data_IF_210492855582
#
_entry.id   IF_210492855582
#
_cell.length_a   1.000
_cell.length_b   1.000
_cell.length_c   1.000
_cell.angle_alpha   90.00
_cell.angle_beta   90.00
_cell.angle_gamma   90.00
#
_symmetry.space_group_name_H-M   'P 1'
#
loop_
_entity.id
_entity.type
_entity.pdbx_description
1 polymer ?
2 non-polymer ?
3 non-polymer ?
4 non-polymer ?
5 non-polymer ?
6 water ?
#
# COMPACT_ATOMS: atom_id res chain seq x y z
N UNK A 7 -8.90 -18.46 2.97
CA UNK A 7 -8.03 -17.74 2.03
C UNK A 7 -7.87 -16.28 2.47
N UNK A 8 -8.09 -16.04 3.77
CA UNK A 8 -7.93 -14.72 4.40
C UNK A 8 -6.49 -14.24 4.25
N UNK A 9 -6.26 -12.94 4.04
CA UNK A 9 -4.89 -12.46 4.14
C UNK A 9 -4.84 -11.15 4.90
N UNK A 10 -3.80 -10.99 5.69
CA UNK A 10 -3.60 -9.84 6.54
C UNK A 10 -2.20 -9.27 6.29
N UNK A 11 -2.13 -7.97 6.00
CA UNK A 11 -0.87 -7.28 5.84
C UNK A 11 -0.84 -6.05 6.72
N UNK A 12 0.34 -5.72 7.20
CA UNK A 12 0.52 -4.60 8.10
C UNK A 12 0.87 -3.33 7.32
N UNK A 13 0.28 -2.20 7.68
CA UNK A 13 0.70 -1.01 6.94
C UNK A 13 1.31 0.03 7.86
N UNK A 14 0.96 -0.02 9.13
CA UNK A 14 1.56 0.84 10.14
C UNK A 14 1.80 -0.03 11.34
N UNK A 15 2.54 0.48 12.32
CA UNK A 15 2.98 -0.39 13.40
C UNK A 15 1.82 -0.99 14.18
N UNK A 16 0.65 -0.36 14.13
CA UNK A 16 -0.51 -0.85 14.87
C UNK A 16 -1.74 -1.07 13.98
N UNK A 17 -1.58 -1.07 12.66
CA UNK A 17 -2.68 -1.15 11.72
C UNK A 17 -2.42 -2.25 10.70
N UNK A 18 -3.38 -3.15 10.55
CA UNK A 18 -3.40 -4.18 9.53
C UNK A 18 -4.57 -3.96 8.59
N UNK A 19 -4.45 -4.52 7.39
CA UNK A 19 -5.54 -4.62 6.43
C UNK A 19 -5.82 -6.10 6.28
N UNK A 20 -7.08 -6.50 6.59
CA UNK A 20 -7.53 -7.86 6.31
C UNK A 20 -8.24 -7.87 4.97
N UNK A 21 -7.97 -8.92 4.18
CA UNK A 21 -8.46 -9.07 2.82
C UNK A 21 -9.06 -10.45 2.60
N UNK A 22 -10.35 -10.48 2.24
CA UNK A 22 -11.01 -11.67 1.73
C UNK A 22 -11.13 -11.55 0.22
N UNK A 23 -11.24 -12.68 -0.46
CA UNK A 23 -11.35 -12.70 -1.91
C UNK A 23 -12.64 -13.37 -2.33
N UNK A 24 -13.10 -12.97 -3.53
CA UNK A 24 -14.23 -13.57 -4.22
C UNK A 24 -14.11 -13.26 -5.72
N UNK A 25 -14.61 -14.16 -6.54
CA UNK A 25 -14.75 -13.87 -7.96
C UNK A 25 -16.16 -13.34 -8.24
N UNK A 26 -16.21 -12.17 -8.87
CA UNK A 26 -17.44 -11.44 -9.15
C UNK A 26 -17.39 -11.04 -10.62
N UNK A 27 -18.21 -11.67 -11.44
CA UNK A 27 -18.30 -11.29 -12.86
C UNK A 27 -16.99 -11.58 -13.58
N UNK A 28 -16.39 -12.73 -13.25
CA UNK A 28 -15.23 -13.22 -13.95
C UNK A 28 -13.92 -12.58 -13.55
N UNK A 29 -13.90 -11.81 -12.48
CA UNK A 29 -12.69 -11.18 -11.99
C UNK A 29 -12.54 -11.44 -10.50
N UNK A 30 -11.30 -11.49 -10.03
CA UNK A 30 -11.06 -11.64 -8.60
C UNK A 30 -11.10 -10.26 -7.97
N UNK A 31 -11.91 -10.12 -6.93
CA UNK A 31 -12.13 -8.85 -6.24
C UNK A 31 -11.70 -9.00 -4.80
N UNK A 32 -10.82 -8.16 -4.29
CA UNK A 32 -10.56 -8.16 -2.85
C UNK A 32 -11.61 -7.34 -2.10
N UNK A 33 -11.76 -7.69 -0.82
CA UNK A 33 -12.48 -6.85 0.14
C UNK A 33 -11.58 -6.60 1.35
N UNK A 34 -11.24 -5.34 1.57
CA UNK A 34 -10.32 -4.94 2.64
C UNK A 34 -11.08 -4.34 3.83
N UNK A 35 -10.66 -4.72 5.03
CA UNK A 35 -11.02 -4.01 6.23
C UNK A 35 -9.75 -3.70 7.01
N UNK A 36 -9.95 -3.07 8.16
CA UNK A 36 -8.83 -2.81 9.04
C UNK A 36 -8.94 -3.60 10.33
N UNK A 37 -7.77 -3.89 10.87
CA UNK A 37 -7.58 -4.26 12.26
C UNK A 37 -6.68 -3.20 12.86
N UNK A 38 -7.08 -2.62 13.99
CA UNK A 38 -6.29 -1.63 14.70
C UNK A 38 -5.99 -2.22 16.07
N UNK A 39 -4.71 -2.29 16.44
CA UNK A 39 -4.32 -2.83 17.73
C UNK A 39 -4.12 -1.72 18.76
N UNK A 40 -4.70 -1.89 19.94
CA UNK A 40 -4.61 -0.89 20.99
C UNK A 40 -4.14 -1.54 22.28
N UNK A 41 -3.79 -0.68 23.23
CA UNK A 41 -3.32 -1.19 24.51
C UNK A 41 -4.43 -1.87 25.29
N UNK A 42 -5.69 -1.82 24.81
CA UNK A 42 -6.83 -2.36 25.55
C UNK A 42 -7.64 -3.32 24.70
N UNK A 43 -7.10 -3.82 23.60
CA UNK A 43 -7.81 -4.71 22.72
C UNK A 43 -7.69 -4.27 21.27
N UNK A 44 -8.28 -5.07 20.41
CA UNK A 44 -8.28 -4.77 18.99
C UNK A 44 -9.62 -4.17 18.54
N UNK A 45 -9.54 -3.28 17.57
CA UNK A 45 -10.71 -2.71 16.91
C UNK A 45 -10.74 -3.25 15.49
N UNK A 46 -11.93 -3.67 15.06
CA UNK A 46 -12.17 -4.26 13.76
C UNK A 46 -13.05 -3.30 12.95
N UNK A 47 -12.54 -2.87 11.82
CA UNK A 47 -13.30 -2.07 10.86
C UNK A 47 -13.68 -3.03 9.74
N UNK A 48 -14.98 -3.33 9.66
CA UNK A 48 -15.51 -4.32 8.72
C UNK A 48 -15.27 -5.73 9.22
N UNK A 49 -16.21 -6.63 8.95
CA UNK A 49 -15.99 -8.06 9.18
C UNK A 49 -15.35 -8.68 7.95
N UNK A 50 -15.09 -9.97 8.03
CA UNK A 50 -14.77 -10.70 6.82
C UNK A 50 -15.93 -10.67 5.83
N UNK A 51 -15.65 -11.14 4.63
CA UNK A 51 -16.67 -11.23 3.59
C UNK A 51 -17.47 -12.52 3.79
N UNK A 52 -18.21 -12.58 4.91
CA UNK A 52 -19.02 -13.74 5.23
C UNK A 52 -18.50 -14.52 6.43
N UNK A 53 -19.18 -15.62 6.74
CA UNK A 53 -18.87 -16.39 7.94
C UNK A 53 -17.43 -16.92 7.93
N UNK A 54 -17.08 -17.68 6.91
CA UNK A 54 -15.81 -18.40 6.97
C UNK A 54 -14.62 -17.43 6.94
N UNK A 55 -14.61 -16.41 6.08
CA UNK A 55 -13.54 -15.41 6.17
C UNK A 55 -13.46 -14.71 7.50
N UNK A 56 -14.59 -14.48 8.17
CA UNK A 56 -14.56 -13.77 9.46
C UNK A 56 -14.08 -14.67 10.59
N UNK A 57 -14.41 -15.95 10.56
CA UNK A 57 -13.85 -16.82 11.60
C UNK A 57 -12.35 -17.01 11.41
N UNK A 58 -11.91 -17.11 10.15
CA UNK A 58 -10.48 -17.03 9.85
C UNK A 58 -9.92 -15.75 10.45
N UNK A 59 -10.58 -14.62 10.18
CA UNK A 59 -10.14 -13.33 10.70
C UNK A 59 -10.06 -13.32 12.21
N UNK A 60 -11.15 -13.73 12.87
CA UNK A 60 -11.14 -13.82 14.33
C UNK A 60 -10.00 -14.68 14.84
N UNK A 61 -9.83 -15.89 14.27
CA UNK A 61 -8.71 -16.73 14.64
C UNK A 61 -7.38 -16.02 14.41
N UNK A 62 -7.26 -15.31 13.30
CA UNK A 62 -6.01 -14.60 13.06
C UNK A 62 -5.71 -13.66 14.21
N UNK A 63 -6.69 -12.83 14.56
CA UNK A 63 -6.48 -11.86 15.63
C UNK A 63 -6.05 -12.56 16.91
N UNK A 64 -6.66 -13.70 17.23
CA UNK A 64 -6.32 -14.38 18.48
C UNK A 64 -4.91 -14.98 18.44
N UNK A 65 -4.45 -15.42 17.26
CA UNK A 65 -3.13 -16.07 17.19
C UNK A 65 -2.00 -15.05 17.18
N UNK A 66 -2.15 -13.95 16.45
CA UNK A 66 -1.02 -13.04 16.25
C UNK A 66 -1.08 -11.79 17.11
N UNK A 67 -2.25 -11.19 17.30
CA UNK A 67 -2.36 -10.09 18.24
C UNK A 67 -2.61 -10.54 19.69
N UNK A 68 -3.07 -11.78 19.87
CA UNK A 68 -3.30 -12.35 21.19
C UNK A 68 -3.97 -11.35 22.13
N UNK A 69 -5.01 -10.68 21.61
CA UNK A 69 -5.84 -9.82 22.44
C UNK A 69 -7.26 -9.94 21.95
N UNK A 70 -8.25 -9.70 22.82
CA UNK A 70 -9.65 -9.80 22.38
C UNK A 70 -10.01 -8.66 21.46
N UNK A 71 -11.09 -8.84 20.69
CA UNK A 71 -11.61 -7.75 19.86
C UNK A 71 -12.60 -6.94 20.69
N UNK A 72 -12.31 -5.65 20.88
CA UNK A 72 -13.15 -4.84 21.76
C UNK A 72 -14.46 -4.42 21.10
N UNK A 73 -14.44 -4.23 19.78
CA UNK A 73 -15.61 -3.76 19.05
C UNK A 73 -15.36 -3.98 17.57
N UNK A 74 -16.43 -4.10 16.80
CA UNK A 74 -16.35 -4.24 15.36
C UNK A 74 -17.26 -3.17 14.76
N UNK A 75 -16.82 -2.51 13.70
CA UNK A 75 -17.56 -1.39 13.14
C UNK A 75 -17.70 -1.53 11.63
N UNK A 76 -18.81 -2.07 11.12
CA UNK A 76 -19.03 -2.07 9.66
C UNK A 76 -19.32 -0.67 9.11
N UNK A 77 -18.85 -0.44 7.88
CA UNK A 77 -18.98 0.87 7.23
C UNK A 77 -20.22 1.00 6.34
N UNK A 78 -20.94 -0.10 6.07
CA UNK A 78 -22.25 -0.07 5.43
C UNK A 78 -22.79 -1.50 5.43
N UNK A 79 -24.02 -1.69 4.91
CA UNK A 79 -24.82 -2.89 5.16
C UNK A 79 -24.52 -4.06 4.20
N UNK A 80 -23.67 -3.87 3.20
CA UNK A 80 -23.41 -4.95 2.26
C UNK A 80 -22.56 -6.07 2.90
N UNK A 81 -22.65 -7.25 2.29
CA UNK A 81 -22.04 -8.47 2.82
C UNK A 81 -20.53 -8.36 2.98
N UNK A 82 -19.85 -7.65 2.07
CA UNK A 82 -18.39 -7.59 2.19
C UNK A 82 -17.94 -6.83 3.43
N UNK A 83 -18.74 -5.93 3.97
CA UNK A 83 -18.38 -5.23 5.19
C UNK A 83 -19.15 -5.70 6.42
N UNK A 84 -20.15 -6.56 6.26
CA UNK A 84 -20.99 -6.91 7.39
C UNK A 84 -21.42 -8.37 7.43
N UNK A 85 -21.10 -9.16 6.41
CA UNK A 85 -21.63 -10.51 6.36
C UNK A 85 -21.11 -11.47 7.40
N UNK A 86 -20.20 -11.04 8.28
CA UNK A 86 -19.65 -11.88 9.33
C UNK A 86 -20.07 -11.49 10.74
N UNK A 87 -21.14 -10.70 10.81
CA UNK A 87 -21.62 -10.16 12.10
C UNK A 87 -21.97 -11.27 13.09
N UNK A 88 -22.77 -12.25 12.67
CA UNK A 88 -23.09 -13.34 13.58
C UNK A 88 -21.84 -13.95 14.21
N UNK A 89 -20.84 -14.29 13.41
CA UNK A 89 -19.62 -14.92 13.94
C UNK A 89 -18.91 -14.02 14.93
N UNK A 90 -18.90 -12.72 14.67
CA UNK A 90 -18.36 -11.77 15.63
C UNK A 90 -19.17 -11.79 16.92
N UNK A 91 -20.50 -11.82 16.78
CA UNK A 91 -21.39 -11.74 17.95
C UNK A 91 -21.38 -13.01 18.74
N UNK A 92 -21.19 -14.17 18.10
CA UNK A 92 -21.11 -15.39 18.86
C UNK A 92 -19.89 -15.42 19.75
N UNK A 93 -18.91 -14.57 19.49
CA UNK A 93 -17.77 -14.44 20.37
C UNK A 93 -17.90 -13.25 21.30
N UNK A 94 -19.12 -12.75 21.47
CA UNK A 94 -19.37 -11.70 22.42
C UNK A 94 -18.90 -10.33 22.00
N UNK A 95 -18.41 -10.18 20.79
CA UNK A 95 -17.90 -8.89 20.34
C UNK A 95 -19.06 -7.97 19.99
N UNK A 96 -19.09 -6.75 20.51
CA UNK A 96 -20.11 -5.77 20.13
C UNK A 96 -19.92 -5.26 18.70
N UNK A 97 -20.97 -5.36 17.91
CA UNK A 97 -21.05 -4.72 16.60
C UNK A 97 -21.82 -3.41 16.75
N UNK A 98 -21.26 -2.32 16.22
CA UNK A 98 -21.89 -1.02 16.36
C UNK A 98 -21.81 -0.32 15.02
N UNK A 99 -22.92 0.29 14.61
CA UNK A 99 -23.03 0.92 13.30
C UNK A 99 -23.80 2.23 13.40
N UNK A 100 -23.88 2.93 12.28
CA UNK A 100 -24.79 4.06 12.27
C UNK A 100 -26.24 3.56 12.37
N UNK A 101 -27.13 4.47 12.79
CA UNK A 101 -28.53 4.11 12.87
C UNK A 101 -29.04 3.67 11.51
N UNK A 102 -28.63 4.34 10.43
CA UNK A 102 -29.17 4.00 9.13
C UNK A 102 -28.63 2.69 8.61
N UNK A 103 -27.38 2.35 8.93
CA UNK A 103 -26.90 1.02 8.58
C UNK A 103 -27.69 -0.06 9.33
N UNK A 104 -28.07 0.19 10.59
CA UNK A 104 -28.92 -0.77 11.28
C UNK A 104 -30.26 -0.92 10.58
N UNK A 105 -30.84 0.20 10.15
CA UNK A 105 -32.12 0.11 9.45
C UNK A 105 -31.96 -0.72 8.18
N UNK A 106 -30.92 -0.42 7.38
CA UNK A 106 -30.73 -1.16 6.14
C UNK A 106 -30.36 -2.62 6.42
N UNK A 107 -29.58 -2.88 7.47
CA UNK A 107 -29.32 -4.26 7.84
C UNK A 107 -30.64 -5.02 8.07
N UNK A 108 -31.54 -4.45 8.89
CA UNK A 108 -32.82 -5.08 9.14
C UNK A 108 -33.63 -5.23 7.84
N UNK A 109 -33.53 -4.25 6.95
CA UNK A 109 -34.25 -4.29 5.71
C UNK A 109 -33.70 -5.28 4.71
N UNK A 110 -32.53 -5.89 4.95
CA UNK A 110 -31.93 -6.80 3.99
C UNK A 110 -31.40 -8.10 4.62
N UNK A 111 -32.04 -8.54 5.70
CA UNK A 111 -31.75 -9.80 6.38
C UNK A 111 -30.29 -9.94 6.79
N UNK A 112 -29.64 -8.84 7.09
CA UNK A 112 -28.41 -8.93 7.85
C UNK A 112 -28.77 -8.92 9.33
N UNK A 113 -27.82 -9.27 10.18
CA UNK A 113 -28.12 -9.27 11.60
C UNK A 113 -28.59 -7.95 12.22
N UNK A 114 -28.69 -7.95 13.54
CA UNK A 114 -29.02 -6.78 14.31
C UNK A 114 -27.78 -6.28 15.04
N UNK A 115 -27.26 -5.09 14.74
CA UNK A 115 -26.15 -4.56 15.54
C UNK A 115 -26.52 -4.37 17.01
N UNK A 116 -25.50 -4.41 17.85
CA UNK A 116 -25.64 -4.30 19.30
C UNK A 116 -25.85 -2.86 19.76
N UNK A 117 -25.31 -1.88 19.04
CA UNK A 117 -25.44 -0.47 19.36
C UNK A 117 -25.51 0.30 18.04
N UNK A 118 -26.31 1.37 18.02
CA UNK A 118 -26.27 2.28 16.89
C UNK A 118 -25.98 3.70 17.37
N UNK A 119 -25.36 4.49 16.48
CA UNK A 119 -25.07 5.90 16.71
C UNK A 119 -25.66 6.75 15.62
N UNK A 120 -26.26 7.86 16.01
CA UNK A 120 -26.82 8.84 15.10
C UNK A 120 -25.93 10.04 14.91
N UNK A 121 -24.79 10.07 15.58
CA UNK A 121 -23.88 11.19 15.58
C UNK A 121 -22.56 10.74 14.98
N UNK A 122 -21.91 11.63 14.21
CA UNK A 122 -20.49 11.48 13.92
C UNK A 122 -19.76 11.44 15.25
N UNK A 123 -18.87 10.47 15.42
CA UNK A 123 -18.29 10.24 16.73
C UNK A 123 -16.78 10.15 16.62
N UNK A 124 -16.12 10.74 17.62
CA UNK A 124 -14.71 10.51 17.89
C UNK A 124 -14.61 9.76 19.20
N UNK A 125 -13.92 8.62 19.20
CA UNK A 125 -13.74 7.85 20.42
C UNK A 125 -12.33 7.27 20.48
N UNK A 126 -11.93 6.82 21.67
CA UNK A 126 -10.60 6.31 21.89
C UNK A 126 -10.67 5.03 22.72
N UNK A 127 -9.83 4.08 22.35
CA UNK A 127 -9.65 2.85 23.10
C UNK A 127 -8.15 2.58 23.20
N UNK A 128 -7.67 2.34 24.41
CA UNK A 128 -6.29 1.87 24.57
C UNK A 128 -5.25 2.76 23.94
N UNK A 129 -5.40 4.08 24.09
CA UNK A 129 -4.50 5.04 23.50
C UNK A 129 -4.77 5.39 22.05
N UNK A 130 -5.69 4.71 21.37
CA UNK A 130 -5.90 4.89 19.94
C UNK A 130 -7.18 5.69 19.68
N UNK A 131 -7.07 6.72 18.82
CA UNK A 131 -8.23 7.52 18.44
C UNK A 131 -8.72 7.16 17.05
N UNK A 132 -10.04 7.12 16.94
CA UNK A 132 -10.77 6.77 15.75
C UNK A 132 -11.88 7.79 15.54
N UNK A 133 -12.13 8.12 14.29
CA UNK A 133 -13.23 9.02 13.94
C UNK A 133 -14.14 8.32 12.95
N UNK A 134 -15.45 8.38 13.19
CA UNK A 134 -16.39 7.82 12.22
C UNK A 134 -17.19 8.99 11.69
N UNK A 135 -17.39 9.01 10.38
CA UNK A 135 -18.01 10.17 9.77
C UNK A 135 -18.85 9.76 8.58
N UNK A 136 -19.98 10.43 8.43
CA UNK A 136 -20.90 10.16 7.34
C UNK A 136 -20.77 11.30 6.34
N UNK A 137 -20.19 11.08 5.17
CA UNK A 137 -20.04 12.18 4.19
C UNK A 137 -21.22 12.34 3.26
N UNK A 138 -22.19 11.43 3.32
CA UNK A 138 -23.30 11.39 2.39
C UNK A 138 -23.35 10.08 1.62
N UNK A 139 -24.48 9.89 0.95
CA UNK A 139 -24.66 8.69 0.17
C UNK A 139 -23.70 8.68 -1.00
N UNK A 140 -23.19 7.49 -1.30
CA UNK A 140 -22.35 7.32 -2.46
C UNK A 140 -22.50 5.92 -3.00
N UNK A 141 -21.55 5.03 -2.65
CA UNK A 141 -21.67 3.62 -3.02
C UNK A 141 -22.99 3.04 -2.48
N UNK A 142 -23.34 3.39 -1.25
CA UNK A 142 -24.64 3.05 -0.70
C UNK A 142 -25.14 4.29 0.04
N UNK A 143 -26.41 4.27 0.41
CA UNK A 143 -27.02 5.43 1.07
C UNK A 143 -26.43 5.69 2.44
N UNK A 144 -25.82 4.70 3.08
CA UNK A 144 -25.44 4.81 4.48
C UNK A 144 -23.94 4.74 4.73
N UNK A 145 -23.11 4.66 3.68
CA UNK A 145 -21.66 4.43 3.87
C UNK A 145 -21.01 5.52 4.72
N UNK A 146 -20.17 5.07 5.67
CA UNK A 146 -19.37 5.94 6.52
C UNK A 146 -17.91 5.59 6.31
N UNK A 147 -17.03 6.53 6.66
CA UNK A 147 -15.60 6.31 6.65
C UNK A 147 -15.07 6.33 8.09
N UNK A 148 -13.83 5.86 8.24
CA UNK A 148 -13.12 5.81 9.53
C UNK A 148 -11.76 6.45 9.32
N UNK A 149 -11.39 7.34 10.24
CA UNK A 149 -10.13 8.06 10.16
C UNK A 149 -9.32 7.79 11.42
N UNK A 150 -8.04 7.44 11.24
CA UNK A 150 -7.11 7.44 12.37
C UNK A 150 -6.34 8.76 12.35
N UNK A 151 -6.69 9.73 13.19
CA UNK A 151 -6.00 11.03 13.12
C UNK A 151 -4.54 10.98 13.50
N UNK A 152 -4.08 9.99 14.29
CA UNK A 152 -2.67 9.94 14.67
C UNK A 152 -1.82 9.40 13.52
N UNK A 153 -2.23 8.32 12.88
CA UNK A 153 -1.54 7.82 11.70
C UNK A 153 -1.96 8.51 10.41
N UNK A 154 -2.93 9.42 10.46
CA UNK A 154 -3.46 10.08 9.26
C UNK A 154 -3.80 9.06 8.18
N UNK A 155 -4.57 8.06 8.58
CA UNK A 155 -5.04 6.98 7.73
C UNK A 155 -6.55 7.06 7.64
N UNK A 156 -7.06 7.11 6.43
CA UNK A 156 -8.47 7.20 6.16
C UNK A 156 -8.96 5.92 5.49
N UNK A 157 -9.86 5.22 6.13
CA UNK A 157 -10.49 4.05 5.53
C UNK A 157 -11.76 4.50 4.86
N UNK A 158 -11.78 4.42 3.52
CA UNK A 158 -12.90 4.92 2.76
C UNK A 158 -13.86 3.83 2.33
N UNK A 159 -13.53 2.56 2.60
CA UNK A 159 -14.44 1.50 2.20
C UNK A 159 -14.80 1.58 0.73
N UNK A 160 -16.07 1.24 0.41
CA UNK A 160 -16.49 1.18 -0.98
C UNK A 160 -16.93 2.52 -1.55
N UNK A 161 -16.87 3.57 -0.73
CA UNK A 161 -17.09 4.93 -1.21
C UNK A 161 -15.96 5.44 -2.11
N UNK A 162 -14.74 4.93 -1.92
CA UNK A 162 -13.58 5.33 -2.69
C UNK A 162 -13.19 4.19 -3.62
N UNK A 163 -12.75 4.53 -4.83
CA UNK A 163 -12.26 3.53 -5.77
C UNK A 163 -10.74 3.60 -5.88
N UNK A 164 -10.11 2.46 -6.19
CA UNK A 164 -8.66 2.42 -6.35
C UNK A 164 -8.26 2.97 -7.73
N UNK A 165 -6.97 3.36 -7.87
CA UNK A 165 -6.53 4.11 -9.05
C UNK A 165 -6.54 3.30 -10.33
N UNK A 166 -6.67 1.97 -10.25
CA UNK A 166 -6.81 1.12 -11.44
C UNK A 166 -8.27 0.74 -11.72
N UNK A 167 -9.22 1.23 -10.92
CA UNK A 167 -10.63 1.02 -11.23
C UNK A 167 -11.02 1.84 -12.46
N UNK A 168 -11.69 1.20 -13.41
CA UNK A 168 -12.08 1.89 -14.65
C UNK A 168 -13.52 2.39 -14.63
N UNK A 169 -14.34 1.91 -13.70
CA UNK A 169 -15.70 2.39 -13.51
C UNK A 169 -16.03 2.28 -12.02
N UNK A 170 -17.29 2.54 -11.68
CA UNK A 170 -17.69 2.58 -10.28
C UNK A 170 -18.08 1.22 -9.74
N UNK A 171 -18.04 0.18 -10.56
CA UNK A 171 -18.25 -1.17 -10.04
C UNK A 171 -19.70 -1.41 -9.73
N UNK A 172 -19.96 -1.95 -8.54
CA UNK A 172 -21.32 -2.21 -8.14
C UNK A 172 -21.98 -0.87 -7.82
N UNK A 173 -23.07 -0.60 -8.49
CA UNK A 173 -23.79 0.65 -8.37
C UNK A 173 -25.25 0.41 -8.04
N UNK A 174 -25.62 -0.85 -7.74
CA UNK A 174 -27.02 -1.26 -7.61
C UNK A 174 -27.76 -0.43 -6.57
N UNK A 175 -27.27 -0.48 -5.34
CA UNK A 175 -27.73 0.34 -4.22
C UNK A 175 -27.09 1.71 -4.18
N UNK A 176 -26.36 2.09 -5.23
CA UNK A 176 -25.61 3.34 -5.24
C UNK A 176 -26.53 4.55 -5.43
N UNK A 177 -26.01 5.69 -5.00
CA UNK A 177 -26.63 7.01 -5.09
C UNK A 177 -25.70 7.92 -5.87
N UNK A 178 -25.75 7.81 -7.21
CA UNK A 178 -24.77 8.42 -8.10
C UNK A 178 -24.76 9.94 -8.07
N UNK A 179 -25.86 10.57 -7.67
CA UNK A 179 -25.93 12.02 -7.71
C UNK A 179 -25.27 12.66 -6.51
N UNK A 180 -25.24 11.94 -5.38
CA UNK A 180 -24.65 12.39 -4.12
C UNK A 180 -23.18 12.04 -4.02
N UNK A 181 -22.83 10.88 -4.56
CA UNK A 181 -21.46 10.36 -4.50
C UNK A 181 -20.41 11.42 -4.75
N UNK A 182 -20.54 12.29 -5.77
CA UNK A 182 -19.48 13.29 -5.97
C UNK A 182 -19.34 14.20 -4.79
N UNK A 183 -20.46 14.57 -4.16
CA UNK A 183 -20.41 15.51 -3.06
C UNK A 183 -19.77 14.90 -1.83
N UNK A 184 -19.96 13.60 -1.62
CA UNK A 184 -19.31 12.90 -0.52
C UNK A 184 -17.79 12.84 -0.72
N UNK A 185 -17.31 12.58 -1.95
CA UNK A 185 -15.87 12.56 -2.18
C UNK A 185 -15.27 13.92 -1.84
N UNK A 186 -15.94 15.01 -2.24
CA UNK A 186 -15.47 16.35 -1.94
C UNK A 186 -15.54 16.68 -0.46
N UNK A 187 -16.50 16.11 0.26
CA UNK A 187 -16.50 16.27 1.70
C UNK A 187 -15.28 15.59 2.31
N UNK A 188 -14.93 14.40 1.80
CA UNK A 188 -13.74 13.75 2.30
C UNK A 188 -12.49 14.57 1.98
N UNK A 189 -12.41 15.10 0.76
CA UNK A 189 -11.23 15.88 0.42
C UNK A 189 -11.08 17.07 1.35
N UNK A 190 -12.20 17.67 1.79
CA UNK A 190 -12.01 18.81 2.67
C UNK A 190 -12.03 18.50 4.16
N UNK A 191 -12.49 17.34 4.59
CA UNK A 191 -12.34 17.05 6.01
C UNK A 191 -10.98 16.44 6.33
N UNK A 192 -10.34 15.75 5.38
CA UNK A 192 -9.04 15.12 5.63
C UNK A 192 -7.96 15.60 4.66
N UNK A 193 -7.71 16.91 4.63
CA UNK A 193 -6.74 17.43 3.65
C UNK A 193 -5.33 16.84 3.83
N UNK A 194 -4.98 16.41 5.04
CA UNK A 194 -3.65 15.93 5.31
C UNK A 194 -3.63 14.42 5.56
N UNK A 195 -4.59 13.69 5.01
CA UNK A 195 -4.54 12.24 5.07
C UNK A 195 -3.33 11.73 4.28
N UNK A 196 -2.61 10.79 4.88
CA UNK A 196 -1.43 10.24 4.22
C UNK A 196 -1.75 9.00 3.39
N UNK A 197 -2.60 8.12 3.92
CA UNK A 197 -3.01 6.89 3.26
C UNK A 197 -4.53 6.87 3.17
N UNK A 198 -5.05 6.47 2.02
CA UNK A 198 -6.49 6.29 1.80
C UNK A 198 -6.72 4.84 1.37
N UNK A 199 -7.52 4.11 2.14
CA UNK A 199 -7.67 2.68 1.90
C UNK A 199 -9.06 2.43 1.28
N UNK A 200 -9.14 1.98 0.04
CA UNK A 200 -10.46 1.62 -0.51
C UNK A 200 -10.83 0.18 -0.20
N UNK A 201 -12.01 -0.24 -0.63
CA UNK A 201 -12.40 -1.59 -0.28
C UNK A 201 -11.90 -2.61 -1.28
N UNK A 202 -11.93 -2.27 -2.57
CA UNK A 202 -11.88 -3.29 -3.59
C UNK A 202 -10.71 -3.09 -4.53
N UNK A 203 -9.65 -2.45 -4.02
CA UNK A 203 -8.42 -2.30 -4.73
C UNK A 203 -7.30 -1.83 -3.83
N UNK A 204 -6.11 -1.68 -4.41
CA UNK A 204 -4.93 -1.22 -3.66
C UNK A 204 -5.11 0.17 -3.11
N UNK A 205 -4.51 0.40 -1.96
CA UNK A 205 -4.56 1.72 -1.37
C UNK A 205 -3.48 2.63 -1.95
N UNK A 206 -3.63 3.93 -1.70
CA UNK A 206 -2.69 4.91 -2.21
C UNK A 206 -2.75 6.22 -1.45
N UNK A 207 -2.39 7.30 -2.15
CA UNK A 207 -2.47 8.59 -1.48
C UNK A 207 -3.84 9.24 -1.78
N UNK A 208 -3.94 10.56 -1.56
CA UNK A 208 -5.21 11.21 -1.79
C UNK A 208 -5.54 11.34 -3.29
N UNK A 209 -4.67 10.79 -4.15
CA UNK A 209 -5.00 10.65 -5.57
C UNK A 209 -6.25 9.79 -5.74
N UNK A 210 -6.49 8.87 -4.80
CA UNK A 210 -7.66 8.02 -4.90
C UNK A 210 -8.97 8.83 -4.81
N UNK A 211 -8.96 9.95 -4.09
CA UNK A 211 -10.17 10.77 -4.01
C UNK A 211 -10.40 11.50 -5.33
N UNK A 212 -9.37 12.18 -5.85
CA UNK A 212 -9.54 12.83 -7.15
C UNK A 212 -9.88 11.82 -8.24
N UNK A 213 -9.32 10.61 -8.17
CA UNK A 213 -9.69 9.61 -9.17
C UNK A 213 -11.15 9.21 -9.08
N UNK A 214 -11.67 8.99 -7.84
CA UNK A 214 -13.07 8.61 -7.72
C UNK A 214 -13.98 9.70 -8.27
N UNK A 215 -13.66 10.96 -8.00
CA UNK A 215 -14.37 12.08 -8.63
C UNK A 215 -14.34 11.97 -10.16
N UNK A 216 -13.20 11.60 -10.72
CA UNK A 216 -13.09 11.54 -12.17
C UNK A 216 -14.03 10.48 -12.74
N UNK A 217 -14.06 9.31 -12.11
CA UNK A 217 -14.97 8.25 -12.54
C UNK A 217 -16.42 8.71 -12.47
N UNK A 218 -16.74 9.53 -11.48
CA UNK A 218 -18.07 10.08 -11.26
C UNK A 218 -18.39 11.20 -12.22
N UNK A 224 -16.43 12.51 -13.37
CA UNK A 224 -17.32 13.29 -14.20
C UNK A 224 -17.65 12.56 -15.50
N UNK A 225 -17.24 11.30 -15.60
CA UNK A 225 -17.16 10.57 -16.87
C UNK A 225 -17.83 9.20 -16.81
N UNK A 226 -19.06 9.12 -16.28
CA UNK A 226 -19.81 7.87 -16.31
C UNK A 226 -20.93 7.98 -17.33
N UNK B 6 6.09 -16.12 -11.32
CA UNK B 6 4.70 -16.26 -11.75
C UNK B 6 4.26 -15.08 -12.60
N UNK B 7 5.22 -14.21 -12.91
CA UNK B 7 5.04 -13.14 -13.90
C UNK B 7 5.51 -11.78 -13.38
N UNK B 8 4.71 -10.76 -13.70
CA UNK B 8 4.97 -9.42 -13.26
C UNK B 8 3.64 -8.74 -13.03
N UNK B 9 3.55 -7.97 -11.95
CA UNK B 9 2.33 -7.27 -11.60
C UNK B 9 2.63 -5.80 -11.38
N UNK B 10 1.69 -4.94 -11.78
CA UNK B 10 1.84 -3.49 -11.66
C UNK B 10 0.63 -2.94 -10.92
N UNK B 11 0.88 -2.14 -9.87
CA UNK B 11 -0.21 -1.48 -9.15
C UNK B 11 0.07 0.01 -9.01
N UNK B 12 -0.99 0.81 -9.10
CA UNK B 12 -0.91 2.26 -9.04
C UNK B 12 -1.06 2.72 -7.59
N UNK B 13 -0.20 3.61 -7.13
CA UNK B 13 -0.36 4.14 -5.78
C UNK B 13 -0.62 5.65 -5.72
N UNK B 14 -0.24 6.41 -6.74
CA UNK B 14 -0.42 7.85 -6.87
C UNK B 14 -0.82 8.11 -8.30
N UNK B 15 -1.27 9.31 -8.61
CA UNK B 15 -1.79 9.50 -9.96
C UNK B 15 -0.75 9.26 -11.05
N UNK B 16 0.56 9.38 -10.74
CA UNK B 16 1.64 9.18 -11.71
C UNK B 16 2.69 8.16 -11.27
N UNK B 17 2.42 7.36 -10.23
CA UNK B 17 3.39 6.41 -9.66
C UNK B 17 2.77 5.02 -9.63
N UNK B 18 3.50 4.04 -10.12
CA UNK B 18 3.16 2.64 -10.06
C UNK B 18 4.24 1.87 -9.32
N UNK B 19 3.87 0.71 -8.79
CA UNK B 19 4.83 -0.24 -8.28
C UNK B 19 4.76 -1.47 -9.18
N UNK B 20 5.90 -1.84 -9.76
CA UNK B 20 6.00 -3.09 -10.49
C UNK B 20 6.54 -4.15 -9.52
N UNK B 21 5.99 -5.37 -9.63
CA UNK B 21 6.38 -6.45 -8.74
C UNK B 21 6.73 -7.66 -9.59
N UNK B 22 7.95 -8.13 -9.43
CA UNK B 22 8.46 -9.35 -10.05
C UNK B 22 8.33 -10.49 -9.06
N UNK B 23 8.14 -11.69 -9.57
CA UNK B 23 8.02 -12.82 -8.67
C UNK B 23 9.09 -13.85 -9.00
N UNK B 24 9.47 -14.59 -7.96
CA UNK B 24 10.33 -15.76 -8.06
C UNK B 24 9.97 -16.63 -6.88
N UNK B 25 9.85 -17.93 -7.11
CA UNK B 25 9.62 -18.84 -6.00
C UNK B 25 10.97 -19.36 -5.53
N UNK B 26 11.20 -19.26 -4.22
CA UNK B 26 12.49 -19.57 -3.60
C UNK B 26 12.25 -20.63 -2.54
N UNK B 27 12.65 -21.87 -2.83
CA UNK B 27 12.52 -22.94 -1.85
C UNK B 27 11.04 -23.13 -1.61
N UNK B 28 10.59 -22.71 -0.41
CA UNK B 28 9.18 -22.60 -0.12
C UNK B 28 8.76 -21.14 -0.17
N UNK B 29 7.67 -20.87 -0.89
CA UNK B 29 7.04 -19.55 -0.97
C UNK B 29 7.60 -18.66 -2.09
N UNK B 30 6.72 -17.80 -2.58
CA UNK B 30 7.00 -16.83 -3.63
C UNK B 30 7.49 -15.52 -3.03
N UNK B 31 8.54 -14.97 -3.62
CA UNK B 31 9.19 -13.75 -3.14
C UNK B 31 8.93 -12.66 -4.17
N UNK B 32 8.30 -11.55 -3.78
CA UNK B 32 8.19 -10.40 -4.69
C UNK B 32 9.41 -9.50 -4.66
N UNK B 33 9.58 -8.75 -5.75
CA UNK B 33 10.54 -7.66 -5.84
C UNK B 33 9.83 -6.44 -6.41
N UNK B 34 9.90 -5.33 -5.68
CA UNK B 34 9.18 -4.12 -6.06
C UNK B 34 10.13 -3.11 -6.67
N UNK B 35 9.67 -2.47 -7.75
CA UNK B 35 10.27 -1.24 -8.25
C UNK B 35 9.18 -0.20 -8.44
N UNK B 36 9.58 0.97 -8.92
CA UNK B 36 8.64 2.04 -9.26
C UNK B 36 8.67 2.31 -10.75
N UNK B 37 7.51 2.73 -11.26
CA UNK B 37 7.39 3.43 -12.54
C UNK B 37 6.80 4.79 -12.22
N UNK B 38 7.38 5.84 -12.78
CA UNK B 38 6.87 7.20 -12.67
C UNK B 38 6.60 7.76 -14.06
N UNK B 39 5.38 8.23 -14.26
CA UNK B 39 4.96 8.83 -15.51
C UNK B 39 5.13 10.34 -15.44
N UNK B 40 5.70 10.92 -16.48
CA UNK B 40 5.92 12.36 -16.53
C UNK B 40 5.36 12.86 -17.85
N UNK B 41 5.34 14.18 -17.99
CA UNK B 41 4.83 14.73 -19.24
C UNK B 41 5.75 14.42 -20.39
N UNK B 42 6.95 13.90 -20.13
CA UNK B 42 7.97 13.78 -21.17
C UNK B 42 8.59 12.39 -21.22
N UNK B 43 7.93 11.38 -20.67
CA UNK B 43 8.44 10.03 -20.65
C UNK B 43 8.35 9.44 -19.26
N UNK B 44 8.68 8.15 -19.21
CA UNK B 44 8.56 7.38 -17.97
C UNK B 44 9.93 7.14 -17.36
N UNK B 45 9.97 7.11 -16.05
CA UNK B 45 11.17 6.78 -15.31
C UNK B 45 10.99 5.43 -14.64
N UNK B 46 12.05 4.65 -14.71
CA UNK B 46 12.10 3.29 -14.19
C UNK B 46 13.02 3.29 -12.99
N UNK B 47 12.50 2.94 -11.84
CA UNK B 47 13.30 2.75 -10.65
C UNK B 47 13.32 1.25 -10.40
N UNK B 48 14.49 0.64 -10.66
CA UNK B 48 14.68 -0.81 -10.67
C UNK B 48 14.18 -1.44 -11.96
N UNK B 49 14.89 -2.48 -12.40
CA UNK B 49 14.44 -3.33 -13.48
C UNK B 49 13.59 -4.44 -12.88
N UNK B 50 12.99 -5.25 -13.72
CA UNK B 50 12.40 -6.47 -13.24
C UNK B 50 13.45 -7.36 -12.60
N UNK B 51 12.96 -8.42 -11.98
CA UNK B 51 13.83 -9.40 -11.38
C UNK B 51 14.32 -10.34 -12.47
N UNK B 52 15.10 -9.76 -13.38
CA UNK B 52 15.64 -10.49 -14.51
C UNK B 52 15.01 -10.05 -15.82
N UNK B 53 15.48 -10.71 -16.88
CA UNK B 53 15.12 -10.36 -18.26
C UNK B 53 13.61 -10.51 -18.50
N UNK B 54 13.05 -11.67 -18.16
CA UNK B 54 11.67 -11.95 -18.52
C UNK B 54 10.67 -11.01 -17.81
N UNK B 55 10.81 -10.78 -16.50
CA UNK B 55 9.99 -9.73 -15.89
C UNK B 55 10.22 -8.36 -16.50
N UNK B 56 11.44 -8.08 -16.96
CA UNK B 56 11.72 -6.75 -17.48
C UNK B 56 11.11 -6.56 -18.87
N UNK B 57 11.04 -7.62 -19.68
CA UNK B 57 10.38 -7.49 -20.98
C UNK B 57 8.88 -7.25 -20.82
N UNK B 58 8.24 -7.95 -19.88
CA UNK B 58 6.84 -7.69 -19.51
C UNK B 58 6.66 -6.25 -19.05
N UNK B 59 7.53 -5.79 -18.16
CA UNK B 59 7.46 -4.42 -17.69
C UNK B 59 7.52 -3.44 -18.85
N UNK B 60 8.48 -3.61 -19.75
CA UNK B 60 8.52 -2.73 -20.91
C UNK B 60 7.21 -2.82 -21.70
N UNK B 61 6.76 -4.03 -22.01
CA UNK B 61 5.53 -4.15 -22.77
C UNK B 61 4.37 -3.46 -22.05
N UNK B 62 4.29 -3.61 -20.73
CA UNK B 62 3.24 -2.93 -19.99
C UNK B 62 3.30 -1.42 -20.17
N UNK B 63 4.50 -0.84 -19.97
CA UNK B 63 4.66 0.61 -20.07
C UNK B 63 4.20 1.11 -21.44
N UNK B 64 4.53 0.36 -22.50
CA UNK B 64 4.18 0.78 -23.84
C UNK B 64 2.66 0.67 -24.10
N UNK B 65 1.98 -0.28 -23.46
CA UNK B 65 0.55 -0.44 -23.69
C UNK B 65 -0.28 0.56 -22.89
N UNK B 66 0.09 0.80 -21.63
CA UNK B 66 -0.75 1.57 -20.72
C UNK B 66 -0.30 3.02 -20.53
N UNK B 67 0.99 3.27 -20.39
CA UNK B 67 1.46 4.65 -20.37
C UNK B 67 1.68 5.19 -21.77
N UNK B 68 1.79 4.33 -22.79
CA UNK B 68 2.01 4.72 -24.18
C UNK B 68 3.03 5.85 -24.29
N UNK B 69 4.18 5.69 -23.61
CA UNK B 69 5.30 6.62 -23.70
C UNK B 69 6.62 5.86 -23.51
N UNK B 70 7.72 6.37 -24.06
CA UNK B 70 9.02 5.71 -23.85
C UNK B 70 9.56 5.90 -22.45
N UNK B 71 10.43 4.95 -22.05
CA UNK B 71 11.16 5.02 -20.80
C UNK B 71 12.40 5.87 -21.05
N UNK B 72 12.51 6.99 -20.35
CA UNK B 72 13.63 7.88 -20.60
C UNK B 72 14.90 7.37 -19.93
N UNK B 73 14.76 6.71 -18.78
CA UNK B 73 15.92 6.37 -17.96
C UNK B 73 15.51 5.30 -16.96
N UNK B 74 16.49 4.51 -16.53
CA UNK B 74 16.24 3.50 -15.54
C UNK B 74 17.33 3.60 -14.49
N UNK B 75 16.94 3.50 -13.23
CA UNK B 75 17.87 3.81 -12.16
C UNK B 75 17.86 2.62 -11.21
N UNK B 76 18.78 1.66 -11.33
CA UNK B 76 18.87 0.59 -10.34
C UNK B 76 19.36 1.16 -9.03
N UNK B 77 18.89 0.55 -7.93
CA UNK B 77 19.24 1.02 -6.60
C UNK B 77 20.42 0.27 -5.96
N UNK B 78 20.88 -0.83 -6.55
CA UNK B 78 22.13 -1.46 -6.17
C UNK B 78 22.36 -2.60 -7.16
N UNK B 79 23.46 -3.35 -6.95
CA UNK B 79 23.97 -4.19 -8.04
C UNK B 79 23.31 -5.55 -8.15
N UNK B 80 22.47 -5.94 -7.20
CA UNK B 80 21.92 -7.29 -7.19
C UNK B 80 20.88 -7.51 -8.31
N UNK B 81 20.69 -8.78 -8.65
CA UNK B 81 19.87 -9.14 -9.81
C UNK B 81 18.43 -8.66 -9.64
N UNK B 82 17.90 -8.68 -8.41
CA UNK B 82 16.50 -8.32 -8.17
C UNK B 82 16.23 -6.84 -8.45
N UNK B 83 17.23 -5.97 -8.35
CA UNK B 83 17.05 -4.57 -8.72
C UNK B 83 17.74 -4.18 -10.02
N UNK B 84 18.55 -5.05 -10.62
CA UNK B 84 19.33 -4.65 -11.79
C UNK B 84 19.50 -5.73 -12.85
N UNK B 85 19.01 -6.96 -12.63
CA UNK B 85 19.17 -8.06 -13.54
C UNK B 85 18.41 -7.95 -14.85
N UNK B 86 17.63 -6.89 -15.03
CA UNK B 86 16.96 -6.69 -16.30
C UNK B 86 17.59 -5.54 -17.06
N UNK B 87 18.80 -5.12 -16.65
CA UNK B 87 19.48 -3.99 -17.28
C UNK B 87 19.78 -4.27 -18.76
N UNK B 88 20.37 -5.43 -19.05
CA UNK B 88 20.62 -5.80 -20.44
C UNK B 88 19.33 -5.70 -21.27
N UNK B 89 18.21 -6.21 -20.73
CA UNK B 89 16.94 -6.08 -21.43
C UNK B 89 16.56 -4.61 -21.64
N UNK B 90 16.83 -3.76 -20.65
CA UNK B 90 16.53 -2.34 -20.77
C UNK B 90 17.42 -1.68 -21.82
N UNK B 91 18.73 -1.98 -21.79
CA UNK B 91 19.68 -1.32 -22.66
C UNK B 91 19.53 -1.76 -24.12
N UNK B 92 19.06 -2.99 -24.33
CA UNK B 92 18.76 -3.45 -25.67
C UNK B 92 17.61 -2.67 -26.32
N UNK B 93 16.82 -1.92 -25.57
CA UNK B 93 15.84 -1.02 -26.16
C UNK B 93 16.31 0.44 -26.16
N UNK B 94 17.61 0.70 -26.04
CA UNK B 94 18.11 2.05 -26.16
C UNK B 94 17.87 2.95 -24.96
N UNK B 95 17.37 2.41 -23.87
CA UNK B 95 17.10 3.17 -22.64
C UNK B 95 18.38 3.30 -21.82
N UNK B 96 18.77 4.51 -21.42
CA UNK B 96 19.97 4.65 -20.57
C UNK B 96 19.74 4.17 -19.14
N UNK B 97 20.62 3.26 -18.69
CA UNK B 97 20.68 2.82 -17.30
C UNK B 97 21.73 3.64 -16.59
N UNK B 98 21.41 4.10 -15.39
CA UNK B 98 22.24 5.06 -14.67
C UNK B 98 22.34 4.63 -13.23
N UNK B 99 23.56 4.59 -12.69
CA UNK B 99 23.76 4.09 -11.34
C UNK B 99 24.77 4.98 -10.61
N UNK B 100 24.96 4.71 -9.32
CA UNK B 100 26.08 5.31 -8.61
C UNK B 100 27.39 4.72 -9.13
N UNK B 101 28.49 5.42 -8.84
CA UNK B 101 29.81 4.94 -9.26
C UNK B 101 30.09 3.57 -8.65
N UNK B 102 29.84 3.40 -7.35
CA UNK B 102 30.21 2.14 -6.76
C UNK B 102 29.24 1.02 -7.15
N UNK B 103 27.98 1.35 -7.43
CA UNK B 103 27.13 0.31 -7.99
C UNK B 103 27.72 -0.20 -9.30
N UNK B 104 28.26 0.71 -10.13
CA UNK B 104 28.90 0.27 -11.36
C UNK B 104 30.14 -0.59 -11.07
N UNK B 105 30.89 -0.22 -10.03
CA UNK B 105 32.08 -0.99 -9.68
C UNK B 105 31.70 -2.40 -9.27
N UNK B 106 30.72 -2.53 -8.35
CA UNK B 106 30.32 -3.85 -7.84
C UNK B 106 29.69 -4.70 -8.92
N UNK B 107 28.93 -4.08 -9.82
CA UNK B 107 28.44 -4.81 -10.99
C UNK B 107 29.58 -5.37 -11.82
N UNK B 108 30.63 -4.57 -12.08
CA UNK B 108 31.77 -5.08 -12.83
C UNK B 108 32.44 -6.26 -12.10
N UNK B 109 32.57 -6.18 -10.78
CA UNK B 109 33.22 -7.27 -10.05
C UNK B 109 32.38 -8.53 -9.95
N UNK B 110 31.11 -8.48 -10.34
CA UNK B 110 30.22 -9.62 -10.20
C UNK B 110 29.59 -9.97 -11.54
N UNK B 111 30.25 -9.58 -12.63
CA UNK B 111 29.83 -9.87 -14.01
C UNK B 111 28.37 -9.51 -14.28
N UNK B 112 27.88 -8.42 -13.68
CA UNK B 112 26.66 -7.76 -14.13
C UNK B 112 26.99 -6.78 -15.27
N UNK B 113 25.95 -6.30 -15.97
CA UNK B 113 26.24 -5.36 -17.04
C UNK B 113 26.94 -4.07 -16.61
N UNK B 114 27.20 -3.18 -17.56
CA UNK B 114 27.77 -1.87 -17.28
C UNK B 114 26.74 -0.77 -17.50
N UNK B 115 26.46 0.03 -16.48
CA UNK B 115 25.62 1.20 -16.69
C UNK B 115 26.18 2.10 -17.79
N UNK B 116 25.28 2.89 -18.38
CA UNK B 116 25.62 3.86 -19.41
C UNK B 116 26.17 5.16 -18.84
N UNK B 117 25.76 5.55 -17.64
CA UNK B 117 26.30 6.72 -16.97
C UNK B 117 26.35 6.39 -15.50
N UNK B 118 27.35 6.94 -14.81
CA UNK B 118 27.39 6.85 -13.37
C UNK B 118 27.43 8.24 -12.77
N UNK B 119 26.96 8.34 -11.54
CA UNK B 119 27.01 9.56 -10.75
C UNK B 119 27.75 9.28 -9.46
N UNK B 120 28.65 10.19 -9.09
CA UNK B 120 29.37 10.10 -7.83
C UNK B 120 28.78 10.98 -6.73
N UNK B 121 27.75 11.76 -7.04
CA UNK B 121 27.15 12.73 -6.12
C UNK B 121 25.67 12.42 -5.89
N UNK B 122 25.17 12.75 -4.68
CA UNK B 122 23.73 12.83 -4.46
C UNK B 122 23.10 13.82 -5.44
N UNK B 123 22.05 13.38 -6.14
CA UNK B 123 21.54 14.14 -7.27
C UNK B 123 20.05 14.37 -7.15
N UNK B 124 19.62 15.57 -7.45
CA UNK B 124 18.21 15.88 -7.66
C UNK B 124 18.03 16.27 -9.11
N UNK B 125 17.13 15.59 -9.81
CA UNK B 125 16.89 15.95 -11.20
C UNK B 125 15.40 15.93 -11.52
N UNK B 126 15.07 16.49 -12.67
CA UNK B 126 13.67 16.54 -13.04
C UNK B 126 13.49 16.19 -14.50
N UNK B 127 12.44 15.42 -14.76
CA UNK B 127 11.97 15.07 -16.09
C UNK B 127 10.46 15.23 -16.14
N UNK B 128 9.97 15.94 -17.16
CA UNK B 128 8.53 16.06 -17.41
C UNK B 128 7.72 16.62 -16.27
N UNK B 129 8.25 17.62 -15.56
CA UNK B 129 7.60 18.18 -14.40
C UNK B 129 7.79 17.40 -13.13
N UNK B 130 8.43 16.24 -13.19
CA UNK B 130 8.55 15.35 -12.06
C UNK B 130 9.97 15.44 -11.52
N UNK B 131 10.12 15.69 -10.22
CA UNK B 131 11.45 15.75 -9.64
C UNK B 131 11.74 14.52 -8.80
N UNK B 132 12.96 14.04 -8.89
CA UNK B 132 13.43 12.85 -8.21
C UNK B 132 14.75 13.18 -7.53
N UNK B 133 14.95 12.59 -6.36
CA UNK B 133 16.18 12.71 -5.61
C UNK B 133 16.75 11.32 -5.44
N UNK B 134 18.04 11.17 -5.65
CA UNK B 134 18.68 9.90 -5.36
C UNK B 134 19.66 10.14 -4.24
N UNK B 135 19.72 9.23 -3.27
CA UNK B 135 20.49 9.52 -2.06
C UNK B 135 21.16 8.26 -1.53
N UNK B 136 22.37 8.44 -1.02
CA UNK B 136 23.16 7.36 -0.45
C UNK B 136 23.22 7.54 1.05
N UNK B 137 22.51 6.73 1.84
CA UNK B 137 22.54 6.87 3.30
C UNK B 137 23.63 6.06 3.99
N UNK B 138 24.36 5.24 3.24
CA UNK B 138 25.35 4.35 3.80
C UNK B 138 25.06 2.89 3.46
N UNK B 139 26.08 2.06 3.71
CA UNK B 139 25.92 0.64 3.50
C UNK B 139 24.93 0.04 4.48
N UNK B 140 24.12 -0.89 3.98
CA UNK B 140 23.20 -1.64 4.82
C UNK B 140 23.07 -3.01 4.20
N UNK B 141 22.02 -3.18 3.39
CA UNK B 141 21.85 -4.43 2.63
C UNK B 141 23.05 -4.71 1.72
N UNK B 142 23.57 -3.68 1.06
CA UNK B 142 24.79 -3.77 0.28
C UNK B 142 25.62 -2.53 0.56
N UNK B 143 26.88 -2.55 0.12
CA UNK B 143 27.74 -1.40 0.34
C UNK B 143 27.26 -0.19 -0.45
N UNK B 144 26.43 -0.39 -1.46
CA UNK B 144 26.11 0.65 -2.42
C UNK B 144 24.63 1.05 -2.47
N UNK B 145 23.76 0.47 -1.63
CA UNK B 145 22.33 0.70 -1.80
C UNK B 145 21.97 2.19 -1.74
N UNK B 146 21.14 2.65 -2.69
CA UNK B 146 20.65 4.03 -2.67
C UNK B 146 19.12 4.03 -2.57
N UNK B 147 18.59 5.14 -2.06
CA UNK B 147 17.15 5.34 -2.05
C UNK B 147 16.81 6.43 -3.06
N UNK B 148 15.52 6.51 -3.39
CA UNK B 148 14.95 7.49 -4.32
C UNK B 148 13.75 8.12 -3.63
N UNK B 149 13.70 9.44 -3.63
CA UNK B 149 12.62 10.16 -2.99
C UNK B 149 11.93 11.00 -4.05
N UNK B 150 10.59 10.94 -4.05
CA UNK B 150 9.76 11.89 -4.78
C UNK B 150 9.28 12.92 -3.78
N UNK B 151 9.88 14.13 -3.72
CA UNK B 151 9.43 15.14 -2.74
C UNK B 151 8.03 15.71 -3.00
N UNK B 152 7.53 15.65 -4.24
CA UNK B 152 6.18 16.16 -4.49
C UNK B 152 5.12 15.17 -3.97
N UNK B 153 5.24 13.90 -4.33
CA UNK B 153 4.31 12.91 -3.81
C UNK B 153 4.67 12.43 -2.40
N UNK B 154 5.83 12.84 -1.88
CA UNK B 154 6.40 12.38 -0.61
C UNK B 154 6.42 10.85 -0.50
N UNK B 155 6.98 10.23 -1.52
CA UNK B 155 7.11 8.78 -1.62
C UNK B 155 8.59 8.43 -1.54
N UNK B 156 8.95 7.55 -0.61
CA UNK B 156 10.34 7.13 -0.43
C UNK B 156 10.47 5.66 -0.81
N UNK B 157 11.25 5.38 -1.83
CA UNK B 157 11.59 4.02 -2.24
C UNK B 157 12.92 3.62 -1.60
N UNK B 158 12.88 2.63 -0.72
CA UNK B 158 14.01 2.16 0.05
C UNK B 158 14.63 0.86 -0.38
N UNK B 159 14.10 0.19 -1.39
CA UNK B 159 14.69 -1.05 -1.90
C UNK B 159 14.91 -2.05 -0.80
N UNK B 160 15.99 -2.83 -0.93
CA UNK B 160 16.22 -3.86 0.07
C UNK B 160 16.87 -3.29 1.34
N UNK B 161 17.10 -1.97 1.38
CA UNK B 161 17.56 -1.32 2.62
C UNK B 161 16.49 -1.30 3.70
N UNK B 162 15.22 -1.28 3.30
CA UNK B 162 14.08 -1.22 4.20
C UNK B 162 13.35 -2.55 4.16
N UNK B 163 12.89 -3.01 5.32
CA UNK B 163 12.09 -4.23 5.38
C UNK B 163 10.63 -3.89 5.65
N UNK B 164 9.74 -4.78 5.23
CA UNK B 164 8.31 -4.59 5.46
C UNK B 164 7.96 -4.99 6.91
N UNK B 165 6.77 -4.53 7.35
CA UNK B 165 6.38 -4.63 8.76
C UNK B 165 6.10 -6.07 9.20
N UNK B 166 5.96 -7.01 8.27
CA UNK B 166 5.79 -8.42 8.58
C UNK B 166 7.07 -9.24 8.43
N UNK B 167 8.20 -8.63 8.08
CA UNK B 167 9.47 -9.35 8.10
C UNK B 167 9.90 -9.61 9.54
N UNK B 168 10.31 -10.84 9.84
CA UNK B 168 10.73 -11.17 11.20
C UNK B 168 12.23 -11.16 11.41
N UNK B 169 13.01 -11.12 10.33
CA UNK B 169 14.45 -10.97 10.41
C UNK B 169 14.89 -10.23 9.15
N UNK B 170 16.20 -10.06 9.00
CA UNK B 170 16.76 -9.30 7.89
C UNK B 170 17.01 -10.16 6.65
N UNK B 171 16.71 -11.45 6.72
CA UNK B 171 16.91 -12.31 5.57
C UNK B 171 18.37 -12.68 5.45
N UNK B 172 18.90 -12.57 4.23
CA UNK B 172 20.31 -12.87 4.02
C UNK B 172 21.19 -11.69 4.38
N UNK B 173 22.28 -11.99 5.06
CA UNK B 173 23.19 -10.99 5.55
C UNK B 173 24.57 -11.08 4.90
N UNK B 174 24.73 -11.92 3.87
CA UNK B 174 26.05 -12.23 3.32
C UNK B 174 26.78 -10.98 2.84
N UNK B 175 26.24 -10.28 1.83
CA UNK B 175 26.80 -9.00 1.43
C UNK B 175 26.41 -7.88 2.38
N UNK B 176 25.68 -8.22 3.46
CA UNK B 176 25.09 -7.21 4.31
C UNK B 176 26.16 -6.51 5.14
N UNK B 177 25.84 -5.29 5.54
CA UNK B 177 26.71 -4.48 6.39
C UNK B 177 25.93 -4.23 7.66
N UNK B 178 25.92 -5.22 8.55
CA UNK B 178 25.05 -5.16 9.71
C UNK B 178 25.42 -4.00 10.62
N UNK B 179 26.67 -3.56 10.58
CA UNK B 179 27.12 -2.52 11.49
C UNK B 179 26.69 -1.14 11.01
N UNK B 180 26.58 -0.94 9.69
CA UNK B 180 26.21 0.36 9.14
C UNK B 180 24.72 0.53 8.92
N UNK B 181 24.02 -0.56 8.59
CA UNK B 181 22.58 -0.54 8.34
C UNK B 181 21.79 0.30 9.32
N UNK B 182 22.00 0.20 10.64
CA UNK B 182 21.23 1.03 11.59
C UNK B 182 21.39 2.52 11.40
N UNK B 183 22.61 2.99 11.13
CA UNK B 183 22.80 4.42 10.89
C UNK B 183 22.23 4.84 9.54
N UNK B 184 22.24 3.95 8.55
CA UNK B 184 21.63 4.31 7.28
C UNK B 184 20.12 4.53 7.44
N UNK B 185 19.45 3.68 8.23
CA UNK B 185 18.02 3.88 8.46
C UNK B 185 17.78 5.22 9.13
N UNK B 186 18.57 5.54 10.15
CA UNK B 186 18.39 6.78 10.88
C UNK B 186 18.69 7.99 10.00
N UNK B 187 19.59 7.85 9.04
CA UNK B 187 19.76 8.91 8.06
C UNK B 187 18.46 9.08 7.27
N UNK B 188 17.84 7.98 6.83
CA UNK B 188 16.57 8.12 6.14
C UNK B 188 15.52 8.79 7.02
N UNK B 189 15.42 8.37 8.29
CA UNK B 189 14.44 9.00 9.16
C UNK B 189 14.71 10.48 9.35
N UNK B 190 15.98 10.91 9.32
CA UNK B 190 16.23 12.32 9.56
C UNK B 190 16.12 13.16 8.29
N UNK B 191 16.26 12.55 7.11
CA UNK B 191 16.23 13.29 5.86
C UNK B 191 14.85 13.39 5.23
N UNK B 192 13.96 12.43 5.48
CA UNK B 192 12.60 12.46 4.93
C UNK B 192 11.56 12.42 6.06
N UNK B 193 11.58 13.41 6.97
CA UNK B 193 10.66 13.35 8.11
C UNK B 193 9.18 13.39 7.73
N UNK B 194 8.83 13.88 6.54
CA UNK B 194 7.44 13.97 6.09
C UNK B 194 7.15 13.03 4.93
N UNK B 195 7.85 11.90 4.84
CA UNK B 195 7.51 10.87 3.86
C UNK B 195 6.17 10.20 4.19
N UNK B 196 5.33 10.04 3.19
CA UNK B 196 4.02 9.45 3.42
C UNK B 196 4.00 7.96 3.13
N UNK B 197 4.66 7.52 2.08
CA UNK B 197 4.76 6.09 1.72
C UNK B 197 6.24 5.74 1.69
N UNK B 198 6.56 4.55 2.22
CA UNK B 198 7.91 3.95 2.15
C UNK B 198 7.80 2.59 1.49
N UNK B 199 8.50 2.40 0.36
CA UNK B 199 8.34 1.18 -0.43
C UNK B 199 9.55 0.29 -0.21
N UNK B 200 9.38 -0.87 0.39
CA UNK B 200 10.46 -1.85 0.48
C UNK B 200 10.52 -2.71 -0.77
N UNK B 201 11.50 -3.60 -0.79
CA UNK B 201 11.61 -4.42 -1.99
C UNK B 201 10.77 -5.68 -1.90
N UNK B 202 10.71 -6.32 -0.74
CA UNK B 202 10.29 -7.71 -0.67
C UNK B 202 9.09 -7.93 0.24
N UNK B 203 8.26 -6.89 0.43
CA UNK B 203 7.03 -6.99 1.16
C UNK B 203 6.16 -5.79 0.89
N UNK B 204 4.99 -5.74 1.53
CA UNK B 204 4.06 -4.61 1.33
C UNK B 204 4.64 -3.31 1.86
N UNK B 205 4.25 -2.21 1.23
CA UNK B 205 4.71 -0.90 1.66
C UNK B 205 3.84 -0.36 2.81
N UNK B 206 4.29 0.69 3.45
CA UNK B 206 3.56 1.28 4.55
C UNK B 206 3.95 2.72 4.80
N UNK B 207 3.75 3.18 6.03
CA UNK B 207 4.17 4.53 6.36
C UNK B 207 5.60 4.48 6.92
N UNK B 208 5.98 5.51 7.65
CA UNK B 208 7.34 5.60 8.15
C UNK B 208 7.60 4.57 9.27
N UNK B 209 6.60 3.76 9.62
CA UNK B 209 6.77 2.61 10.51
C UNK B 209 7.73 1.58 9.93
N UNK B 210 7.90 1.53 8.61
CA UNK B 210 8.85 0.60 8.01
C UNK B 210 10.30 0.94 8.38
N UNK B 211 10.59 2.20 8.66
CA UNK B 211 11.94 2.54 9.08
C UNK B 211 12.16 2.12 10.52
N UNK B 212 11.24 2.47 11.41
CA UNK B 212 11.43 2.04 12.79
C UNK B 212 11.44 0.52 12.93
N UNK B 213 10.62 -0.20 12.14
CA UNK B 213 10.62 -1.67 12.23
C UNK B 213 11.96 -2.24 11.74
N UNK B 214 12.51 -1.66 10.68
CA UNK B 214 13.83 -2.13 10.26
C UNK B 214 14.88 -1.85 11.33
N UNK B 215 14.83 -0.66 11.94
CA UNK B 215 15.71 -0.37 13.07
C UNK B 215 15.57 -1.42 14.17
N UNK B 216 14.34 -1.83 14.46
CA UNK B 216 14.10 -2.81 15.50
C UNK B 216 14.72 -4.17 15.15
N UNK B 217 14.58 -4.60 13.91
CA UNK B 217 15.17 -5.87 13.49
C UNK B 217 16.71 -5.87 13.61
N UNK B 218 17.33 -4.72 13.36
CA UNK B 218 18.79 -4.57 13.34
C UNK B 218 19.47 -4.58 14.71
N UNK B 224 17.57 -4.02 16.39
CA UNK B 224 18.46 -4.17 17.51
C UNK B 224 18.40 -5.57 18.11
N UNK B 225 17.76 -6.52 17.43
CA UNK B 225 17.40 -7.82 18.00
C UNK B 225 17.98 -8.98 17.21
N UNK B 226 19.25 -8.89 16.80
CA UNK B 226 19.90 -10.00 16.12
C UNK B 226 21.00 -10.65 16.98
#
# INVERSE_FOLDING_TARGET
MKAQGQQLEVTKISSKVWIHTSYKTYHGTVVPSHGLIVSTKEGAVLIDTGWGKEPTEELLTWIKTNLKQPVKVCVPTHWHDDKLGGMEAVQRQGVPVVTSELTAILAAENSKGTPDVTFATDTTFAIGGQQLEVYFPGGGHTADNVVVYLPQQKILFGGCLVKDLQAKNLGNTADADLKSWPLAIQRLQQRYPKAKVVVPSHGPWGDQSLLSHTLSLLQNQKQQNQ
MKAQGQQLEVTKISSKVWIHTSYKTYHGTVVPSHGLIVSTKEGAVLIDTGWGKEPTEELLTWIKTNLKQPVKVCVPTHWHDDKLGGMEAVQRQGVPVVTSELTAILAAENSKGTPDVTFATDTTFAIGGQQLEVYFPGGGHTADNVVVYLPQQKILFGGCLVKDLQAKNLGNTADADLKSWPLAIQRLQQRYPKAKVVVPSHGPWGDQSLLSHTLSLLQNQKQQNQ
#
